data_IF_810776613106
#
_entry.id   IF_810776613106
#
_cell.length_a   1.000
_cell.length_b   1.000
_cell.length_c   1.000
_cell.angle_alpha   90.00
_cell.angle_beta   90.00
_cell.angle_gamma   90.00
#
_symmetry.space_group_name_H-M   'P 1'
#
loop_
_entity.id
_entity.type
_entity.pdbx_description
1 polymer ?
#
# COMPACT_ATOMS: atom_id res chain seq x y z
N UNK A 1 6.70 -15.62 17.21
CA UNK A 1 8.06 -15.11 16.58
C UNK A 1 8.60 -13.99 17.60
N UNK A 2 9.54 -13.77 18.19
CA UNK A 2 10.27 -12.81 18.93
C UNK A 2 11.28 -12.81 18.40
N UNK A 3 12.10 -10.81 17.99
CA UNK A 3 13.36 -10.66 17.70
C UNK A 3 13.97 -10.68 16.30
N UNK A 4 13.07 -10.20 15.54
CA UNK A 4 13.98 -9.96 14.33
C UNK A 4 14.21 -8.15 14.66
N UNK A 5 15.45 -7.33 14.48
CA UNK A 5 16.09 -6.21 14.82
C UNK A 5 15.51 -5.79 13.81
N UNK A 6 14.14 -5.02 13.96
CA UNK A 6 14.18 -3.56 13.19
C UNK A 6 13.83 -2.39 13.77
N UNK A 7 14.30 -1.46 12.93
CA UNK A 7 14.43 -0.21 13.61
C UNK A 7 13.23 0.64 14.77
N UNK A 8 13.45 0.98 15.84
CA UNK A 8 12.02 1.27 16.56
C UNK A 8 11.78 2.84 15.33
N UNK A 9 12.58 3.98 15.02
CA UNK A 9 12.24 5.10 14.32
C UNK A 9 11.57 4.50 13.00
N UNK A 10 12.04 3.34 12.60
CA UNK A 10 11.26 2.66 10.79
C UNK A 10 9.49 2.68 10.99
N UNK A 11 9.92 1.18 12.16
CA UNK A 11 8.41 1.22 12.63
C UNK A 11 7.24 2.52 12.72
N UNK A 12 8.09 3.33 13.89
CA UNK A 12 7.29 4.98 13.90
C UNK A 12 7.09 5.34 12.57
N UNK A 13 7.86 5.87 11.48
CA UNK A 13 7.81 6.29 10.31
C UNK A 13 6.64 5.51 9.53
N UNK A 14 6.53 3.99 9.61
CA UNK A 14 5.59 3.60 8.86
C UNK A 14 4.60 3.50 9.47
N UNK A 15 4.28 3.61 10.93
CA UNK A 15 3.05 4.03 11.16
C UNK A 15 2.36 5.58 10.95
N UNK A 16 3.36 6.09 10.62
CA UNK A 16 2.77 7.88 10.89
C UNK A 16 2.54 8.11 9.42
N UNK A 17 3.23 7.50 8.55
CA UNK A 17 2.64 7.47 7.07
C UNK A 17 1.66 6.84 6.90
N UNK A 18 1.32 5.47 7.66
CA UNK A 18 -0.02 4.60 7.38
C UNK A 18 -0.73 5.65 7.67
N UNK A 19 -1.01 6.21 8.69
CA UNK A 19 -1.95 7.09 8.99
C UNK A 19 -2.06 8.20 8.42
N UNK A 20 -1.27 9.02 8.20
CA UNK A 20 -1.27 10.12 6.87
C UNK A 20 -2.42 9.77 5.88
N UNK A 21 -1.91 8.51 5.39
CA UNK A 21 -2.10 7.97 3.74
C UNK A 21 -3.87 7.75 4.14
N UNK A 22 -4.01 7.13 5.30
CA UNK A 22 -5.64 6.38 6.01
C UNK A 22 -6.59 8.14 6.09
N UNK A 23 -6.20 8.76 6.82
CA UNK A 23 -6.50 9.89 6.93
C UNK A 23 -7.25 10.46 5.61
N UNK A 24 -6.51 10.66 4.90
CA UNK A 24 -6.91 11.19 3.33
C UNK A 24 -8.22 11.14 2.77
N UNK A 25 -9.00 11.93 2.26
CA UNK A 25 -10.44 11.71 1.77
C UNK A 25 -10.29 10.21 0.56
N UNK A 26 -11.71 9.78 0.45
CA UNK A 26 -11.63 8.53 -0.15
C UNK A 26 -10.73 9.20 -1.63
N UNK A 27 -11.38 10.62 -2.57
CA UNK A 27 -10.67 10.25 -3.70
C UNK A 27 -9.29 10.57 -3.77
N UNK A 28 -8.80 10.66 -2.42
CA UNK A 28 -7.43 10.79 -3.00
C UNK A 28 -6.43 9.36 -2.81
N UNK A 29 -7.13 8.87 -1.77
CA UNK A 29 -6.60 7.23 -1.89
C UNK A 29 -7.18 6.33 -3.39
N UNK A 30 -8.15 6.73 -3.60
CA UNK A 30 -8.65 6.13 -5.28
C UNK A 30 -7.69 6.37 -6.14
N UNK A 31 -7.13 7.31 -6.05
CA UNK A 31 -5.72 7.49 -7.15
C UNK A 31 -4.92 6.73 -7.31
N UNK A 32 -4.56 5.63 -6.02
CA UNK A 32 -3.94 4.59 -6.15
C UNK A 32 -4.30 2.92 -5.83
N UNK A 33 -5.55 3.37 -6.85
CA UNK A 33 -6.74 1.81 -6.73
C UNK A 33 -5.79 0.70 -7.45
N UNK A 34 -6.15 -0.21 -6.52
CA UNK A 34 -5.27 -1.56 -7.27
C UNK A 34 -5.96 -1.58 -8.56
N UNK A 35 -6.77 -1.66 -9.02
CA UNK A 35 -7.89 -1.84 -10.15
C UNK A 35 -7.16 -0.77 -11.57
N UNK A 36 -6.51 -0.26 -11.08
CA UNK A 36 -5.47 0.79 -12.12
C UNK A 36 -4.00 0.13 -12.71
N UNK A 37 -4.04 -1.34 -11.76
CA UNK A 37 -2.77 -2.64 -12.22
C UNK A 37 -1.57 -1.92 -11.57
N UNK A 38 -1.25 -3.41 -10.58
CA UNK A 38 -0.10 -3.81 -9.86
C UNK A 38 -0.55 -3.70 -8.56
N UNK A 39 0.31 -2.80 -7.35
CA UNK A 39 0.15 -2.89 -5.79
C UNK A 39 -0.34 -1.56 -5.59
N UNK A 40 -1.30 -1.61 -4.74
CA UNK A 40 -1.96 -0.03 -4.37
C UNK A 40 -2.86 0.12 -3.46
N UNK A 41 -3.99 0.78 -3.68
CA UNK A 41 -5.27 0.89 -2.69
C UNK A 41 -6.15 0.16 -2.65
N UNK A 42 -6.71 -0.47 -2.07
CA UNK A 42 -7.88 -1.09 -1.81
C UNK A 42 -9.24 -0.05 -0.88
N UNK A 43 -10.29 -0.24 -1.74
CA UNK A 43 -11.40 0.64 -0.75
C UNK A 43 -11.68 0.35 0.29
N UNK A 44 -12.37 0.52 1.26
CA UNK A 44 -13.46 -0.05 2.37
C UNK A 44 -14.36 -1.07 1.68
N UNK A 45 -14.38 -2.27 2.09
CA UNK A 45 -15.54 -3.13 1.57
C UNK A 45 -15.12 -3.62 -0.50
N UNK A 46 -13.87 -3.30 -0.26
CA UNK A 46 -13.41 -3.73 -1.74
C UNK A 46 -12.66 -5.28 -1.89
N UNK A 47 -12.82 -5.60 -0.51
CA UNK A 47 -12.15 -7.40 -0.62
C UNK A 47 -13.64 -7.92 -0.03
N UNK A 48 -13.88 -9.25 -0.96
CA UNK A 48 -14.92 -10.61 -0.24
C UNK A 48 -14.43 -11.45 0.44
N UNK A 49 -14.60 -11.98 1.17
CA UNK A 49 -14.18 -13.20 1.70
C UNK A 49 -15.41 -14.39 1.78
N UNK A 50 -15.56 -15.25 2.10
CA UNK A 50 -16.71 -15.96 1.73
C UNK A 50 -18.25 -15.73 1.24
N UNK A 51 -18.15 -14.61 0.72
CA UNK A 51 -19.36 -13.76 0.43
C UNK A 51 -19.97 -12.78 1.05
N UNK A 52 -18.88 -12.27 2.20
CA UNK A 52 -19.22 -11.28 2.88
C UNK A 52 -18.26 -10.35 2.64
N UNK A 53 -18.65 -9.10 3.21
CA UNK A 53 -17.65 -7.87 2.75
C UNK A 53 -16.50 -7.41 3.73
N UNK A 54 -15.11 -7.48 3.96
CA UNK A 54 -14.74 -6.80 5.07
C UNK A 54 -14.71 -5.76 5.16
N UNK A 55 -14.60 -5.14 6.43
CA UNK A 55 -15.11 -4.13 6.98
C UNK A 55 -13.61 -3.32 7.18
N UNK A 56 -12.68 -3.43 6.22
CA UNK A 56 -11.22 -2.96 6.40
C UNK A 56 -10.61 -1.84 4.78
N UNK A 57 -10.42 -0.74 4.64
CA UNK A 57 -9.58 -0.77 3.46
C UNK A 57 -8.08 -1.11 3.63
N UNK A 58 -7.44 -0.87 2.87
CA UNK A 58 -6.03 -1.50 3.14
C UNK A 58 -4.92 -0.90 1.91
N UNK A 59 -3.68 -0.93 1.84
CA UNK A 59 -2.86 -0.61 0.69
C UNK A 59 -1.69 -1.07 0.95
N UNK A 60 -1.50 -1.96 -0.38
CA UNK A 60 -0.46 -3.37 -0.41
C UNK A 60 0.08 -2.47 -1.07
N UNK A 61 1.57 -3.37 -0.58
CA UNK A 61 3.79 -3.10 -1.37
C UNK A 61 3.91 -4.26 -1.41
N UNK A 62 4.71 -4.18 -2.40
CA UNK A 62 5.79 -5.61 -2.82
C UNK A 62 6.60 -5.51 -3.12
N UNK A 63 7.60 -6.34 -3.73
CA UNK A 63 9.34 -5.88 -4.39
C UNK A 63 8.75 -5.04 -5.62
N UNK A 64 9.41 -3.92 -5.57
CA UNK A 64 9.79 -3.15 -6.48
C UNK A 64 10.18 -3.94 -7.99
N UNK A 65 9.09 -4.35 -8.83
CA UNK A 65 9.59 -4.36 -10.09
C UNK A 65 9.59 -3.60 -11.52
N UNK A 66 10.78 -3.68 -12.47
CA UNK A 66 10.68 -3.54 -13.85
C UNK A 66 9.27 -3.57 -14.40
N UNK A 67 9.35 -2.93 -15.47
CA UNK A 67 8.30 -3.42 -16.51
C UNK A 67 8.86 -4.15 -17.39
N UNK A 68 9.64 -4.96 -17.09
CA UNK A 68 9.49 -5.80 -18.04
C UNK A 68 9.45 -7.49 -17.51
N UNK A 69 9.09 -7.58 -15.88
CA UNK A 69 8.99 -8.19 -15.17
C UNK A 69 8.16 -9.66 -15.46
N UNK A 70 8.37 -10.43 -15.52
CA UNK A 70 7.39 -11.76 -16.17
C UNK A 70 6.20 -11.69 -15.27
N UNK A 71 6.00 -11.38 -14.37
CA UNK A 71 4.96 -11.21 -13.74
C UNK A 71 3.86 -10.42 -13.62
N UNK A 72 4.39 -9.21 -14.32
CA UNK A 72 3.41 -8.27 -14.90
C UNK A 72 2.13 -8.51 -14.48
N UNK A 73 1.02 -7.53 -14.25
CA UNK A 73 -0.43 -8.13 -14.26
C UNK A 73 -0.58 -9.04 -13.11
N UNK A 74 0.15 -9.78 -12.57
CA UNK A 74 -0.11 -11.15 -11.48
C UNK A 74 -0.49 -10.19 -10.34
N UNK A 75 -1.37 -10.43 -9.47
CA UNK A 75 -1.82 -9.60 -8.36
C UNK A 75 -0.36 -9.85 -6.96
N UNK A 76 -0.28 -8.35 -6.99
CA UNK A 76 1.32 -8.07 -6.20
C UNK A 76 2.15 -7.91 -7.08
N UNK A 77 2.29 -7.68 -8.40
CA UNK A 77 3.88 -7.95 -9.01
C UNK A 77 3.44 -6.69 -9.77
N UNK A 78 4.23 -5.71 -9.70
CA UNK A 78 4.71 -4.22 -10.56
C UNK A 78 5.36 -3.69 -9.87
N UNK A 79 4.95 -2.30 -10.65
CA UNK A 79 5.75 -1.09 -9.66
C UNK A 79 4.38 -0.79 -8.36
N UNK A 80 5.41 -0.22 -7.45
CA UNK A 80 4.59 0.15 -6.17
C UNK A 80 3.91 1.61 -6.56
N UNK A 81 3.06 1.81 -5.82
CA UNK A 81 2.05 2.92 -6.35
C UNK A 81 2.02 3.74 -5.01
N UNK A 82 2.66 4.96 -4.97
CA UNK A 82 2.89 6.29 -4.23
C UNK A 82 1.95 7.55 -4.80
N UNK A 83 1.67 8.02 -3.50
CA UNK A 83 0.87 9.20 -3.87
C UNK A 83 2.33 10.22 -3.26
N UNK A 84 2.37 11.18 -3.98
CA UNK A 84 3.76 12.91 -3.87
C UNK A 84 3.88 12.84 -2.34
N UNK A 85 4.79 13.20 -2.19
CA UNK A 85 5.27 13.44 -0.81
C UNK A 85 4.89 14.77 -0.01
N UNK A 86 4.20 15.49 -0.79
CA UNK A 86 4.16 16.54 -0.83
C UNK A 86 2.07 16.21 -0.09
N UNK A 87 1.70 14.89 -0.16
CA UNK A 87 0.56 14.17 0.37
C UNK A 87 0.74 13.54 1.64
N UNK A 88 1.65 12.81 1.26
CA UNK A 88 2.07 11.40 2.72
C UNK A 88 3.43 11.67 2.60
N UNK A 89 4.18 12.57 3.76
CA UNK A 89 5.23 12.52 3.68
C UNK A 89 6.05 11.27 3.96
N UNK A 90 7.42 10.27 3.46
CA UNK A 90 8.00 9.42 3.97
C UNK A 90 7.68 8.07 3.66
N UNK A 91 6.67 7.92 2.74
CA UNK A 91 5.90 6.96 2.83
C UNK A 91 6.85 5.40 2.03
N UNK A 92 7.43 6.10 0.49
CA UNK A 92 8.50 5.30 0.21
C UNK A 92 9.37 4.73 0.34
N UNK A 93 10.01 5.92 1.52
CA UNK A 93 11.36 5.08 2.26
C UNK A 93 10.72 4.44 3.29
N UNK A 94 9.62 4.42 3.65
CA UNK A 94 9.06 4.16 5.02
C UNK A 94 8.79 2.28 4.58
N UNK A 95 8.74 1.90 3.40
CA UNK A 95 8.48 0.24 2.86
C UNK A 95 9.11 -0.06 1.88
N UNK A 96 9.97 0.94 1.38
CA UNK A 96 11.41 0.02 0.85
C UNK A 96 12.70 0.46 1.28
#
# INVERSE_FOLDING_TARGET
MTNRPVSPALKSALLTAAQAFFALPEPEKLALDVRNGGVGYMPLGGEGTHGRVDCKEGIYFGPEHADAHPLLGMPLHGKNQFLPAAQVLGMQAAVL
#
